data_IF_069557819981
#
_entry.id   IF_069557819981
#
_cell.length_a   1.000
_cell.length_b   1.000
_cell.length_c   1.000
_cell.angle_alpha   90.00
_cell.angle_beta   90.00
_cell.angle_gamma   90.00
#
_symmetry.space_group_name_H-M   'P 1'
#
loop_
_entity.id
_entity.type
_entity.pdbx_description
1 polymer ?
#
# COMPACT_ATOMS: atom_id res chain seq x y z
N UNK A 1 -11.90 15.30 8.36
CA UNK A 1 -11.86 16.59 7.33
C UNK A 1 -10.50 16.63 6.73
N UNK A 2 -9.02 16.80 7.57
CA UNK A 2 -8.14 17.25 7.33
C UNK A 2 -7.21 15.58 7.07
N UNK A 3 -7.24 14.64 8.11
CA UNK A 3 -7.18 13.40 8.11
C UNK A 3 -7.23 12.23 6.88
N UNK A 4 -8.60 12.45 7.06
CA UNK A 4 -9.22 11.94 5.46
C UNK A 4 -8.27 12.48 4.39
N UNK A 5 -8.51 13.84 3.97
CA UNK A 5 -7.64 14.50 2.44
C UNK A 5 -5.94 13.92 2.83
N UNK A 6 -5.06 13.77 3.79
CA UNK A 6 -4.10 13.23 3.96
C UNK A 6 -3.66 12.08 3.73
N UNK A 7 -4.74 11.11 4.47
CA UNK A 7 -4.75 9.50 4.18
C UNK A 7 -5.10 9.48 2.36
N UNK A 8 -6.11 9.80 2.35
CA UNK A 8 -6.25 10.06 0.55
C UNK A 8 -5.43 10.16 -0.30
N UNK A 9 -4.72 11.66 -0.02
CA UNK A 9 -3.61 11.74 -0.16
C UNK A 9 -2.62 10.68 -0.64
N UNK A 10 -2.10 10.04 0.55
CA UNK A 10 -0.87 9.26 0.62
C UNK A 10 -1.60 8.02 -0.03
N UNK A 11 -2.49 7.83 -0.51
CA UNK A 11 -3.16 6.33 -1.25
C UNK A 11 -3.10 6.82 -2.61
N UNK A 12 -3.51 7.85 -3.03
CA UNK A 12 -3.07 8.74 -4.17
C UNK A 12 -1.57 8.66 -4.79
N UNK A 13 -0.82 9.00 -3.73
CA UNK A 13 0.48 9.01 -4.25
C UNK A 13 0.95 7.59 -4.60
N UNK A 14 1.25 6.72 -3.69
CA UNK A 14 0.97 5.14 -3.52
C UNK A 14 0.56 4.98 -4.83
N UNK A 15 -0.57 5.09 -5.15
CA UNK A 15 -1.51 4.89 -6.88
C UNK A 15 -0.26 5.25 -8.23
N UNK A 16 0.13 6.58 -8.18
CA UNK A 16 0.85 6.67 -8.96
C UNK A 16 2.15 6.23 -9.34
N UNK A 17 2.69 5.67 -7.58
CA UNK A 17 4.30 5.29 -7.94
C UNK A 17 3.74 3.27 -8.16
N UNK A 18 3.30 2.97 -8.70
CA UNK A 18 2.31 1.85 -8.77
C UNK A 18 2.15 1.73 -10.61
N UNK A 19 1.37 2.90 -10.42
CA UNK A 19 1.29 2.85 -12.40
C UNK A 19 2.58 3.48 -12.61
N UNK A 20 3.55 4.09 -12.11
CA UNK A 20 5.11 4.57 -12.67
C UNK A 20 6.08 2.93 -12.95
N UNK A 21 6.15 2.14 -11.86
CA UNK A 21 6.51 0.72 -12.10
C UNK A 21 5.36 0.34 -13.08
N UNK A 22 4.12 0.04 -13.47
CA UNK A 22 3.21 -0.48 -14.26
C UNK A 22 4.36 -0.21 -15.99
N UNK A 23 4.82 0.91 -15.46
CA UNK A 23 5.50 1.49 -17.42
C UNK A 23 6.72 1.67 -16.94
N UNK A 24 7.27 0.27 -16.16
CA UNK A 24 8.77 0.18 -16.18
C UNK A 24 9.80 1.02 -15.29
N UNK A 25 9.20 1.88 -14.41
CA UNK A 25 9.89 2.96 -13.52
C UNK A 25 10.73 1.95 -12.87
N UNK A 26 11.77 2.36 -12.19
CA UNK A 26 13.26 1.84 -12.02
C UNK A 26 13.14 1.97 -10.35
N UNK A 27 12.95 3.11 -9.97
CA UNK A 27 12.78 3.93 -8.42
C UNK A 27 12.23 2.58 -7.74
N UNK A 28 12.67 2.63 -6.55
CA UNK A 28 13.60 3.19 -5.55
C UNK A 28 15.27 2.96 -5.79
N UNK A 29 15.36 1.78 -6.93
CA UNK A 29 16.52 0.77 -7.47
C UNK A 29 16.82 1.89 -8.84
N UNK A 30 17.95 1.60 -9.59
CA UNK A 30 18.33 2.17 -10.43
C UNK A 30 19.03 1.13 -11.69
N UNK A 31 18.12 -0.09 -12.03
CA UNK A 31 17.62 -0.98 -12.76
C UNK A 31 16.64 -2.19 -12.61
N UNK A 32 15.74 -2.89 -13.24
CA UNK A 32 15.20 -3.54 -12.75
C UNK A 32 15.35 -4.51 -11.85
N UNK A 33 16.45 -4.80 -11.54
CA UNK A 33 16.91 -5.89 -10.39
C UNK A 33 16.96 -5.09 -9.40
N UNK A 34 17.87 -4.29 -9.07
CA UNK A 34 17.90 -3.46 -7.93
C UNK A 34 16.65 -2.71 -7.69
N UNK A 35 15.51 -2.67 -8.58
CA UNK A 35 14.11 -2.16 -8.12
C UNK A 35 13.22 -3.38 -6.99
N UNK A 36 13.31 -4.40 -8.44
CA UNK A 36 13.22 -5.70 -7.36
C UNK A 36 13.87 -6.26 -6.34
N UNK A 37 14.73 -6.20 -5.82
CA UNK A 37 15.65 -6.34 -4.17
C UNK A 37 15.12 -5.12 -3.22
N UNK A 38 14.44 -4.01 -3.80
CA UNK A 38 13.79 -3.03 -2.68
C UNK A 38 12.31 -3.45 -3.04
N UNK A 39 11.83 -3.63 -3.43
CA UNK A 39 10.30 -3.57 -3.36
C UNK A 39 9.23 -4.98 -3.38
N UNK A 40 10.25 -6.29 -3.39
CA UNK A 40 9.99 -7.71 -3.77
C UNK A 40 10.75 -8.07 -2.58
N UNK A 41 11.81 -8.02 -2.57
CA UNK A 41 13.65 -8.70 -1.87
C UNK A 41 13.33 -9.92 -2.45
N UNK A 42 13.59 -10.39 -3.39
CA UNK A 42 14.42 -11.70 -3.65
C UNK A 42 15.26 -11.43 -5.08
N UNK A 43 16.62 -12.04 -5.43
CA UNK A 43 17.49 -11.67 -6.43
C UNK A 43 17.75 -12.66 -7.35
N UNK A 44 17.00 -14.07 -7.41
CA UNK A 44 17.28 -14.94 -8.57
C UNK A 44 15.87 -15.33 -9.55
N UNK A 45 16.25 -15.04 -10.35
CA UNK A 45 14.59 -14.95 -11.54
C UNK A 45 13.50 -14.38 -11.33
N UNK A 46 13.32 -13.75 -10.54
CA UNK A 46 11.99 -12.53 -10.27
C UNK A 46 11.91 -11.33 -11.01
N UNK A 47 11.18 -11.68 -11.95
CA UNK A 47 11.01 -10.03 -12.97
C UNK A 47 9.83 -9.27 -12.26
N UNK A 48 9.98 -8.33 -12.15
CA UNK A 48 9.56 -7.27 -11.92
C UNK A 48 8.00 -7.52 -11.89
N UNK A 49 7.51 -7.12 -11.07
CA UNK A 49 5.43 -7.03 -11.08
C UNK A 49 5.35 -6.80 -12.33
N UNK A 50 4.55 -7.60 -13.08
CA UNK A 50 3.62 -7.47 -14.22
C UNK A 50 2.57 -5.98 -14.53
N UNK A 51 2.64 -5.60 -15.35
CA UNK A 51 2.24 -4.45 -15.96
C UNK A 51 0.56 -4.50 -15.10
N UNK A 52 -0.23 -5.51 -15.41
CA UNK A 52 -0.92 -5.67 -14.71
C UNK A 52 -1.30 -5.46 -13.63
N UNK A 53 -0.64 -6.53 -12.43
CA UNK A 53 0.04 -6.85 -11.07
C UNK A 53 0.35 -5.05 -10.61
N UNK A 54 1.07 -4.48 -10.98
CA UNK A 54 1.29 -3.19 -10.92
C UNK A 54 -0.10 -2.54 -10.84
N UNK A 55 -0.60 -2.33 -12.33
CA UNK A 55 -1.72 -1.80 -12.26
C UNK A 55 -3.00 -1.68 -12.07
N UNK A 56 -3.06 -3.29 -11.32
CA UNK A 56 -4.42 -3.36 -10.61
C UNK A 56 -4.45 -3.19 -8.96
N UNK A 57 -3.40 -2.79 -8.57
CA UNK A 57 -2.56 -1.96 -7.32
C UNK A 57 -2.78 -1.12 -7.60
N UNK A 58 -2.73 -0.44 -8.61
CA UNK A 58 -2.89 1.08 -8.57
C UNK A 58 -3.97 1.54 -8.48
N UNK A 59 -4.97 0.50 -9.12
CA UNK A 59 -6.81 1.37 -9.37
C UNK A 59 -6.86 0.60 -7.75
N UNK A 60 -6.86 -0.30 -6.96
CA UNK A 60 -6.96 -0.63 -6.19
C UNK A 60 -6.58 0.25 -4.48
N UNK A 61 -5.39 0.95 -4.80
CA UNK A 61 -4.84 2.15 -3.72
C UNK A 61 -5.79 3.76 -4.26
N UNK A 62 -6.41 3.62 -5.69
CA UNK A 62 -7.23 4.35 -6.25
C UNK A 62 -8.21 4.53 -5.50
N UNK A 63 -9.29 3.42 -5.71
CA UNK A 63 -10.63 3.13 -5.17
C UNK A 63 -10.76 3.09 -3.60
N UNK A 64 -9.29 2.95 -3.04
CA UNK A 64 -9.11 2.80 -1.52
C UNK A 64 -9.35 4.72 -1.49
N UNK A 65 -8.09 5.21 -1.70
CA UNK A 65 -8.12 6.94 -1.66
C UNK A 65 -9.61 7.66 -1.63
N UNK A 66 -10.32 7.18 -2.74
CA UNK A 66 -11.81 7.75 -3.10
C UNK A 66 -12.83 7.19 -1.63
N UNK A 67 -12.61 5.99 -1.47
CA UNK A 67 -13.11 5.17 0.27
C UNK A 67 -12.71 6.19 1.32
N UNK A 68 -11.56 6.32 1.47
CA UNK A 68 -11.58 7.53 2.28
C UNK A 68 -11.80 8.79 2.31
N UNK A 69 -11.73 9.49 1.43
CA UNK A 69 -12.38 10.81 0.51
C UNK A 69 -13.24 10.94 0.70
N UNK A 70 -14.04 10.17 0.96
CA UNK A 70 -16.03 10.23 0.97
C UNK A 70 -15.99 10.28 2.28
N UNK A 71 -15.73 9.82 3.32
CA UNK A 71 -15.59 10.19 4.53
C UNK A 71 -15.84 11.58 4.82
N UNK A 72 -15.04 12.47 4.39
CA UNK A 72 -14.53 14.16 4.52
C UNK A 72 -15.95 14.68 4.12
N UNK A 73 -17.44 13.96 3.20
CA UNK A 73 -17.96 14.92 3.06
C UNK A 73 -19.67 14.13 3.51
N UNK A 74 -21.16 14.76 3.92
CA UNK A 74 -22.05 14.53 4.67
C UNK A 74 -22.09 12.74 4.34
N UNK A 75 -23.35 12.01 5.45
CA UNK A 75 -23.08 10.41 4.87
C UNK A 75 -24.15 10.49 3.71
N UNK A 76 -24.49 9.76 2.58
CA UNK A 76 -25.16 9.54 1.89
C UNK A 76 -26.04 8.07 1.93
N UNK A 77 -27.20 7.71 1.43
CA UNK A 77 -27.65 6.23 1.07
C UNK A 77 -26.75 5.03 1.20
N UNK A 78 -25.83 5.44 0.67
CA UNK A 78 -24.97 3.98 0.37
C UNK A 78 -23.60 4.34 1.19
N UNK A 79 -23.46 4.82 2.37
CA UNK A 79 -22.93 5.02 3.39
C UNK A 79 -22.79 3.90 4.24
N UNK A 80 -22.93 2.91 4.73
CA UNK A 80 -22.94 1.63 5.01
C UNK A 80 -22.00 0.61 4.30
N UNK A 81 -22.08 0.92 2.92
CA UNK A 81 -21.61 -0.25 1.84
C UNK A 81 -19.79 1.00 1.76
N UNK A 82 -20.03 2.17 2.11
CA UNK A 82 -18.36 2.91 1.74
C UNK A 82 -17.77 2.30 3.47
N UNK A 83 -18.41 2.58 4.52
CA UNK A 83 -18.28 1.98 5.62
C UNK A 83 -17.39 0.60 5.73
N UNK A 84 -18.58 -0.72 4.97
CA UNK A 84 -18.09 -1.65 5.16
C UNK A 84 -16.40 -1.69 4.25
N UNK A 85 -16.54 -0.92 3.02
CA UNK A 85 -15.44 -0.79 2.27
C UNK A 85 -14.34 -0.42 3.03
N UNK A 86 -14.13 0.99 3.48
CA UNK A 86 -12.98 1.64 5.08
C UNK A 86 -12.77 0.34 5.92
N UNK A 87 -13.00 0.06 6.06
CA UNK A 87 -12.79 -1.45 7.20
C UNK A 87 -12.49 -3.04 6.16
N UNK A 88 -12.98 -3.26 5.41
CA UNK A 88 -12.15 -4.02 4.52
C UNK A 88 -11.22 -3.25 3.88
N UNK A 89 -10.78 -1.79 3.60
CA UNK A 89 -9.52 -1.14 3.28
C UNK A 89 -8.33 -1.53 4.71
N UNK A 90 -9.16 -1.04 6.03
CA UNK A 90 -8.35 -0.88 6.92
C UNK A 90 -8.09 -2.81 7.55
N UNK A 91 -8.42 -3.74 7.18
CA UNK A 91 -7.98 -5.01 7.23
C UNK A 91 -7.06 -5.72 6.41
N UNK A 92 -6.79 -4.79 5.22
CA UNK A 92 -6.02 -5.11 4.26
C UNK A 92 -4.57 -4.58 4.39
N UNK A 93 -4.27 -3.46 4.95
CA UNK A 93 -3.59 -2.79 5.48
C UNK A 93 -3.14 -2.96 7.04
N UNK A 94 -3.84 -2.98 7.62
CA UNK A 94 -3.74 -3.68 8.90
C UNK A 94 -3.19 -4.82 8.97
N UNK A 95 -3.19 -6.40 8.17
CA UNK A 95 -2.54 -7.26 7.64
C UNK A 95 -0.99 -7.22 6.99
N UNK A 96 -1.16 -6.14 6.25
CA UNK A 96 0.29 -6.32 5.38
C UNK A 96 1.12 -5.69 6.71
N UNK A 97 0.55 -4.86 7.58
CA UNK A 97 1.90 -3.82 8.41
C UNK A 97 2.14 -4.83 9.20
N UNK A 98 1.21 -5.83 9.77
CA UNK A 98 1.37 -6.25 10.94
C UNK A 98 1.84 -7.79 10.36
N UNK A 99 2.36 -8.33 9.10
CA UNK A 99 2.73 -9.07 8.43
C UNK A 99 3.62 -9.02 8.47
N UNK A 100 4.92 -7.57 8.35
CA UNK A 100 6.00 -7.63 8.24
C UNK A 100 6.86 -7.59 9.69
N UNK A 101 5.93 -7.87 11.04
CA UNK A 101 6.76 -8.23 11.98
C UNK A 101 6.63 -9.63 12.92
N UNK A 102 5.80 -10.35 11.74
CA UNK A 102 5.61 -11.74 11.30
C UNK A 102 6.98 -12.61 11.05
N UNK A 103 7.60 -13.00 11.97
CA UNK A 103 8.88 -13.70 11.27
C UNK A 103 9.06 -14.36 10.75
N UNK A 104 7.74 -15.80 9.88
CA UNK A 104 7.99 -16.62 9.04
C UNK A 104 7.55 -15.98 7.59
N UNK A 105 6.75 -14.86 7.87
CA UNK A 105 6.32 -14.27 6.13
C UNK A 105 7.05 -13.84 5.24
N UNK A 106 8.19 -13.03 5.76
CA UNK A 106 9.19 -12.23 5.07
C UNK A 106 10.76 -12.70 5.48
N UNK A 107 10.75 -13.67 5.51
CA UNK A 107 12.11 -14.93 5.95
C UNK A 107 12.64 -14.46 4.72
N UNK A 108 12.19 -14.88 3.24
CA UNK A 108 12.74 -15.26 2.12
C UNK A 108 13.54 -13.76 1.22
N UNK A 109 13.28 -12.93 2.52
CA UNK A 109 13.57 -11.52 2.15
C UNK A 109 15.00 -11.20 2.89
N UNK A 110 15.20 -11.96 4.00
CA UNK A 110 16.29 -11.44 4.49
C UNK A 110 17.22 -11.47 4.06
N UNK A 111 18.49 -10.58 4.35
CA UNK A 111 19.21 -9.62 3.59
C UNK A 111 19.47 -9.06 2.87
N UNK A 112 18.68 -8.76 2.12
CA UNK A 112 17.72 -7.86 0.94
C UNK A 112 17.54 -6.48 1.53
N UNK A 113 17.38 -5.42 0.48
CA UNK A 113 17.28 -4.05 0.90
C UNK A 113 15.40 -3.88 0.90
N UNK A 114 14.78 -4.78 0.29
CA UNK A 114 13.57 -5.20 1.18
C UNK A 114 13.39 -5.34 2.43
N UNK A 115 13.93 -6.11 2.81
CA UNK A 115 13.92 -6.41 4.48
C UNK A 115 14.16 -5.29 5.00
N UNK A 116 15.03 -4.66 4.79
CA UNK A 116 15.10 -3.46 6.05
C UNK A 116 14.39 -2.33 5.92
N UNK A 117 13.82 -2.04 4.29
CA UNK A 117 12.94 -1.04 4.06
C UNK A 117 11.60 -1.13 4.47
N UNK A 118 11.45 -2.48 4.03
CA UNK A 118 9.79 -3.50 4.60
C UNK A 118 9.98 -3.48 6.46
N UNK A 119 10.30 -3.54 7.39
CA UNK A 119 10.39 -3.44 8.37
C UNK A 119 10.35 -1.60 8.70
N UNK A 120 10.97 -0.60 8.64
CA UNK A 120 11.19 0.87 8.61
C UNK A 120 10.60 1.50 7.82
N UNK A 121 10.04 1.10 7.06
CA UNK A 121 9.04 2.48 6.25
C UNK A 121 7.86 1.33 5.87
N UNK A 122 7.98 0.46 4.86
CA UNK A 122 6.60 0.29 4.33
C UNK A 122 5.60 -0.55 5.47
N UNK A 123 6.36 -1.44 6.61
CA UNK A 123 5.13 -1.65 7.22
C UNK A 123 4.86 -0.94 8.38
N UNK A 124 5.45 -0.24 8.89
CA UNK A 124 5.26 1.47 9.86
C UNK A 124 3.71 2.01 8.77
N UNK A 125 4.08 2.42 7.34
CA UNK A 125 3.25 3.16 6.55
C UNK A 125 2.01 2.37 6.39
N UNK A 126 1.92 1.13 6.23
CA UNK A 126 0.72 0.21 6.10
C UNK A 126 0.13 0.39 7.39
N UNK A 127 0.60 0.14 8.69
CA UNK A 127 -0.15 0.32 10.27
C UNK A 127 -0.59 2.17 10.11
N UNK A 128 0.43 3.01 9.81
CA UNK A 128 -0.30 4.43 10.00
C UNK A 128 -1.41 4.65 9.00
N UNK A 129 -1.40 3.97 8.53
CA UNK A 129 -2.46 3.73 7.08
C UNK A 129 -3.78 3.32 7.61
N UNK A 130 -3.67 2.29 8.26
CA UNK A 130 -4.35 1.18 9.18
C UNK A 130 -4.93 2.16 10.18
N UNK A 131 -4.53 2.74 11.03
CA UNK A 131 -4.93 3.80 12.65
C UNK A 131 -5.31 4.61 12.30
N UNK A 132 -5.07 5.63 10.25
CA UNK A 132 -5.77 6.57 10.25
C UNK A 132 -6.96 6.05 9.52
N UNK A 133 -6.67 5.10 9.11
CA UNK A 133 -8.61 4.97 8.45
C UNK A 133 -9.28 4.43 9.86
N UNK A 134 -9.14 3.86 10.67
CA UNK A 134 -9.75 3.13 12.00
C UNK A 134 -10.09 4.62 12.61
N UNK A 135 -9.31 5.73 12.51
CA UNK A 135 -9.18 7.29 13.28
C UNK A 135 -10.76 7.88 12.59
N UNK A 136 -10.37 8.01 11.24
CA UNK A 136 -11.46 8.64 10.67
C UNK A 136 -13.06 7.45 10.62
N UNK A 137 -12.80 6.34 11.03
CA UNK A 137 -14.25 5.18 11.07
C UNK A 137 -14.96 5.26 12.20
N UNK A 138 -14.14 5.94 13.45
CA UNK A 138 -14.66 6.31 14.92
C UNK A 138 -15.14 7.74 15.09
#
# INVERSE_FOLDING_TARGET
MLLALLLAGVLFLLAGVHVYWAFGGRWPGHDEASMVEHVVGRTRGMKAPSFLAAFAVALALMAGGGLVLASAWPPTPLEPWLDAGRWALFAVFAARGAATYVPRIFRYAEGTPFWRLNRRAYGPLCLAIALGICAIQM
#
